data_IF_329393671836
#
_entry.id   IF_329393671836
#
_cell.length_a   1.000
_cell.length_b   1.000
_cell.length_c   1.000
_cell.angle_alpha   90.00
_cell.angle_beta   90.00
_cell.angle_gamma   90.00
#
_symmetry.space_group_name_H-M   'P 1'
#
loop_
_entity.id
_entity.type
_entity.pdbx_description
1 polymer ?
#
# COMPACT_ATOMS: atom_id res chain seq x y z
N UNK A 1 28.35 23.68 5.53
CA UNK A 1 27.15 24.69 5.99
C UNK A 1 27.06 24.71 7.06
N UNK A 2 27.61 25.19 7.96
CA UNK A 2 27.04 25.41 9.31
C UNK A 2 26.91 27.29 9.21
N UNK A 3 25.37 27.24 9.26
CA UNK A 3 25.04 28.66 8.32
C UNK A 3 24.17 29.40 8.97
N UNK A 4 23.78 29.36 10.21
CA UNK A 4 23.08 30.06 10.71
C UNK A 4 23.49 30.14 12.19
N UNK A 5 24.12 29.77 12.91
CA UNK A 5 24.75 29.65 14.66
C UNK A 5 23.56 29.01 15.50
N UNK A 6 22.33 28.71 15.18
CA UNK A 6 21.33 28.20 16.43
C UNK A 6 22.20 27.52 17.29
N UNK A 7 21.67 27.91 18.57
CA UNK A 7 22.53 26.90 19.92
C UNK A 7 21.66 25.85 19.28
N UNK A 8 22.10 24.15 19.62
CA UNK A 8 21.56 23.47 20.00
C UNK A 8 20.49 23.03 20.81
N UNK A 9 20.48 23.92 21.71
CA UNK A 9 19.04 23.55 22.59
C UNK A 9 18.31 24.32 22.07
N UNK A 10 18.18 25.52 21.33
CA UNK A 10 16.79 26.20 20.09
C UNK A 10 16.31 24.96 19.25
N UNK A 11 17.29 24.61 18.70
CA UNK A 11 17.00 23.39 17.94
C UNK A 11 16.15 21.98 18.42
N UNK A 12 16.52 21.82 19.66
CA UNK A 12 15.52 20.87 20.56
C UNK A 12 14.39 21.65 21.33
N UNK A 13 14.15 22.57 21.04
CA UNK A 13 12.79 23.23 21.66
C UNK A 13 11.88 23.18 20.38
N UNK A 14 12.87 23.53 18.97
CA UNK A 14 11.80 23.54 18.23
C UNK A 14 11.35 22.61 17.06
N UNK A 15 12.35 21.26 17.26
CA UNK A 15 11.71 19.74 17.06
C UNK A 15 11.46 19.26 17.91
N UNK A 16 11.18 19.46 19.45
CA UNK A 16 10.91 18.52 20.16
C UNK A 16 11.57 17.74 20.27
N UNK A 17 13.17 17.32 19.54
CA UNK A 17 14.27 16.29 19.45
C UNK A 17 15.14 16.28 20.57
N UNK A 18 15.49 15.26 20.92
CA UNK A 18 16.72 15.20 21.80
C UNK A 18 18.14 15.05 20.92
N UNK A 19 19.03 15.84 21.84
CA UNK A 19 20.42 16.05 21.06
C UNK A 19 20.56 15.30 20.40
N UNK A 20 21.08 13.57 21.33
CA UNK A 20 21.35 12.41 20.72
C UNK A 20 20.21 12.12 19.44
N UNK A 21 19.08 12.66 19.06
CA UNK A 21 18.65 12.34 18.03
C UNK A 21 19.00 13.29 16.71
N UNK A 22 19.32 14.34 16.78
CA UNK A 22 19.63 15.76 15.79
C UNK A 22 21.36 15.16 15.82
N UNK A 23 22.26 14.61 16.74
CA UNK A 23 23.73 14.48 15.83
C UNK A 23 23.72 13.33 15.51
N UNK A 24 22.93 12.17 15.30
CA UNK A 24 22.87 11.18 14.61
C UNK A 24 21.76 11.05 13.71
N UNK A 25 21.05 12.26 12.95
CA UNK A 25 20.74 12.86 12.26
C UNK A 25 22.05 13.53 11.43
N UNK A 26 22.56 14.76 11.72
CA UNK A 26 23.28 15.00 11.25
C UNK A 26 24.64 13.88 10.90
N UNK A 27 25.16 13.26 11.52
CA UNK A 27 26.17 12.04 11.15
C UNK A 27 25.45 11.63 10.02
N UNK A 28 24.52 11.28 10.39
CA UNK A 28 23.76 9.86 9.02
C UNK A 28 23.82 11.05 7.22
N UNK A 29 23.24 12.86 7.56
CA UNK A 29 23.53 13.49 6.53
C UNK A 29 24.86 13.33 5.95
N UNK A 30 25.74 14.03 7.02
CA UNK A 30 27.32 13.88 6.67
C UNK A 30 27.70 12.70 5.71
N UNK A 31 26.98 11.42 6.26
CA UNK A 31 27.80 10.18 5.57
C UNK A 31 26.71 9.56 4.02
N UNK A 32 25.74 10.03 3.85
CA UNK A 32 24.95 9.33 3.28
C UNK A 32 23.98 10.29 2.33
N UNK A 33 24.37 11.45 3.06
CA UNK A 33 23.32 12.76 1.83
C UNK A 33 22.12 12.77 3.00
N UNK A 34 20.92 12.98 1.75
CA UNK A 34 19.53 12.54 2.13
C UNK A 34 18.84 11.66 2.13
N UNK A 35 19.54 10.67 1.36
CA UNK A 35 19.20 9.20 1.88
C UNK A 35 19.62 8.54 3.20
N UNK A 36 20.34 9.01 3.34
CA UNK A 36 20.30 8.35 4.76
C UNK A 36 19.50 9.36 6.28
N UNK A 37 18.80 10.29 5.73
CA UNK A 37 17.99 10.68 6.76
C UNK A 37 16.39 10.12 6.36
N UNK A 38 16.43 9.27 5.39
CA UNK A 38 15.49 8.33 5.30
C UNK A 38 14.81 7.50 6.40
N UNK A 39 13.35 7.35 6.56
CA UNK A 39 13.58 5.86 7.69
C UNK A 39 13.65 4.61 7.02
N UNK A 40 14.75 4.18 7.63
CA UNK A 40 15.41 2.66 6.82
C UNK A 40 14.66 1.81 8.56
N UNK A 41 13.61 1.93 8.68
CA UNK A 41 12.96 1.15 9.46
C UNK A 41 12.26 0.11 8.85
N UNK A 42 13.03 -0.99 8.15
CA UNK A 42 12.61 -2.93 7.78
C UNK A 42 12.40 -3.06 8.68
N UNK A 43 10.84 -2.89 8.85
CA UNK A 43 10.17 -3.90 10.09
C UNK A 43 10.09 -5.30 9.53
N UNK A 44 11.43 -6.17 9.55
CA UNK A 44 11.86 -7.32 9.21
C UNK A 44 11.70 -8.32 10.48
N UNK A 45 11.36 -8.27 11.42
CA UNK A 45 11.38 -9.05 12.12
C UNK A 45 10.83 -10.01 12.36
N UNK A 46 9.44 -9.63 12.15
CA UNK A 46 8.19 -10.35 11.81
C UNK A 46 7.61 -10.27 10.27
N UNK A 47 8.15 -10.33 9.59
CA UNK A 47 8.38 -10.91 8.35
C UNK A 47 7.98 -12.13 7.73
N UNK A 48 6.24 -12.27 7.93
CA UNK A 48 5.42 -13.70 7.29
C UNK A 48 6.06 -14.21 5.96
N UNK A 49 7.04 -13.28 4.57
CA UNK A 49 6.48 -13.98 3.86
C UNK A 49 8.65 -13.33 3.72
N UNK A 50 8.92 -14.59 3.54
CA UNK A 50 10.31 -14.29 2.66
C UNK A 50 10.53 -13.40 1.38
N UNK A 51 11.79 -13.08 1.01
CA UNK A 51 11.63 -11.95 0.13
C UNK A 51 11.29 -13.37 -1.61
N UNK A 52 12.21 -14.53 -1.05
CA UNK A 52 11.90 -15.33 -2.31
C UNK A 52 9.56 -15.71 -2.71
N UNK A 53 9.00 -15.56 -1.30
CA UNK A 53 7.90 -15.78 -1.31
C UNK A 53 6.91 -14.23 -1.80
N UNK A 54 7.99 -13.25 -1.66
CA UNK A 54 6.72 -12.29 -2.04
C UNK A 54 7.67 -11.97 -3.03
N UNK A 55 8.38 -12.20 -4.16
CA UNK A 55 8.70 -11.86 -5.25
C UNK A 55 7.48 -13.21 -6.02
N UNK A 56 7.56 -14.44 -5.60
CA UNK A 56 6.09 -14.88 -6.16
C UNK A 56 5.09 -14.41 -5.79
N UNK A 57 4.79 -14.18 -4.85
CA UNK A 57 3.52 -13.38 -4.50
C UNK A 57 3.23 -12.19 -5.63
N UNK A 58 4.07 -11.05 -5.75
CA UNK A 58 4.04 -10.35 -6.44
C UNK A 58 3.89 -10.79 -8.06
N UNK A 59 4.74 -11.86 -8.65
CA UNK A 59 4.90 -12.37 -9.90
C UNK A 59 2.78 -13.07 -10.26
N UNK A 60 2.41 -13.58 -9.33
CA UNK A 60 1.00 -14.08 -9.11
C UNK A 60 0.48 -13.30 -9.17
N UNK A 61 0.53 -12.03 -8.60
CA UNK A 61 -0.51 -10.81 -8.41
C UNK A 61 -0.74 -10.05 -10.28
N UNK A 62 0.62 -10.09 -10.52
CA UNK A 62 0.40 -9.55 -11.96
C UNK A 62 0.09 -10.33 -13.07
N UNK A 63 -0.08 -11.71 -12.93
CA UNK A 63 -0.18 -12.19 -14.08
C UNK A 63 -1.78 -12.80 -13.67
N UNK A 64 -2.44 -12.59 -12.42
CA UNK A 64 -3.87 -13.93 -12.64
C UNK A 64 -4.66 -12.68 -12.25
N UNK A 65 -5.90 -12.50 -12.37
CA UNK A 65 -6.84 -11.59 -11.78
C UNK A 65 -7.57 -12.44 -10.85
N UNK A 66 -7.96 -12.03 -9.85
CA UNK A 66 -8.62 -12.46 -8.18
C UNK A 66 -9.61 -13.59 -8.58
N UNK A 67 -10.36 -13.62 -9.92
CA UNK A 67 -11.20 -14.23 -10.40
C UNK A 67 -10.83 -15.59 -11.34
N UNK A 68 -9.58 -15.40 -11.65
CA UNK A 68 -9.07 -16.95 -12.18
C UNK A 68 -8.29 -17.97 -10.82
N UNK A 69 -8.40 -17.18 -9.80
CA UNK A 69 -7.50 -17.82 -8.83
C UNK A 69 -8.44 -18.08 -7.77
N UNK A 70 -9.58 -17.54 -7.36
CA UNK A 70 -10.73 -17.52 -6.43
C UNK A 70 -11.97 -18.14 -7.03
N UNK A 71 -12.34 -18.13 -7.88
CA UNK A 71 -13.67 -18.31 -9.04
C UNK A 71 -14.30 -16.87 -8.70
N UNK A 72 -15.18 -17.19 -9.99
CA UNK A 72 -16.28 -16.14 -10.24
C UNK A 72 -17.12 -15.86 -8.31
N UNK A 73 -16.91 -16.71 -8.14
CA UNK A 73 -18.50 -17.07 -6.88
C UNK A 73 -17.61 -16.34 -5.28
N UNK A 74 -16.46 -16.88 -5.61
CA UNK A 74 -15.64 -16.23 -4.44
C UNK A 74 -14.77 -14.66 -4.38
N UNK A 75 -15.22 -14.18 -5.27
CA UNK A 75 -14.43 -12.81 -5.73
C UNK A 75 -15.30 -11.71 -4.82
N UNK A 76 -14.75 -11.11 -3.85
CA UNK A 76 -15.53 -9.78 -3.28
C UNK A 76 -15.56 -8.74 -4.34
N UNK A 77 -15.27 -8.34 -5.52
CA UNK A 77 -15.95 -7.77 -6.18
C UNK A 77 -16.77 -8.33 -7.36
N UNK A 78 -18.27 -7.66 -7.77
CA UNK A 78 -18.84 -8.21 -8.92
C UNK A 78 -18.50 -8.32 -10.14
N UNK A 79 -17.46 -7.99 -10.18
CA UNK A 79 -16.15 -7.77 -11.24
C UNK A 79 -15.02 -8.59 -11.37
N UNK A 80 -15.08 -8.81 -10.77
CA UNK A 80 -13.92 -9.95 -10.38
C UNK A 80 -12.50 -9.59 -10.81
N UNK A 81 -12.30 -8.75 -11.50
CA UNK A 81 -10.79 -7.64 -11.90
C UNK A 81 -10.05 -7.35 -11.30
N UNK A 82 -10.18 -7.10 -10.01
CA UNK A 82 -9.46 -6.09 -9.34
C UNK A 82 -9.29 -6.79 -7.88
N UNK A 83 -8.18 -7.22 -7.31
CA UNK A 83 -7.62 -7.48 -6.42
C UNK A 83 -7.88 -6.79 -5.36
N UNK A 84 -8.98 -7.14 -4.44
CA UNK A 84 -9.00 -6.67 -2.90
C UNK A 84 -8.55 -7.28 -2.11
N UNK A 85 -8.15 -6.44 -0.58
CA UNK A 85 -7.67 -7.32 0.57
C UNK A 85 -7.92 -8.75 1.45
N UNK A 86 -9.81 -8.61 1.03
CA UNK A 86 -10.32 -10.05 1.18
C UNK A 86 -10.01 -11.08 0.15
N UNK A 87 -9.51 -10.93 -1.12
CA UNK A 87 -9.47 -11.82 -2.31
C UNK A 87 -7.57 -12.47 -1.81
N UNK A 88 -7.07 -11.13 -1.85
CA UNK A 88 -5.82 -11.27 -1.34
C UNK A 88 -5.41 -12.61 0.08
N UNK A 89 -6.35 -12.13 0.88
CA UNK A 89 -6.27 -12.96 2.33
C UNK A 89 -6.58 -14.12 1.72
N UNK A 90 -7.39 -14.91 1.35
CA UNK A 90 -7.41 -16.41 0.76
C UNK A 90 -6.56 -16.67 -0.12
N UNK A 91 -6.14 -15.83 -1.00
CA UNK A 91 -4.90 -16.03 -1.97
C UNK A 91 -3.65 -16.68 -1.90
N UNK A 92 -3.24 -16.02 -0.60
CA UNK A 92 -1.82 -16.55 0.17
C UNK A 92 -2.08 -17.15 0.83
N UNK A 93 -3.26 -17.48 1.88
CA UNK A 93 -3.77 -18.95 2.22
C UNK A 93 -3.69 -20.12 1.17
N UNK A 94 -4.07 -20.10 0.30
CA UNK A 94 -4.01 -20.97 -0.88
C UNK A 94 -2.43 -21.26 -1.37
N UNK A 95 -1.58 -20.62 -1.06
CA UNK A 95 -0.45 -20.57 -2.16
C UNK A 95 0.70 -20.37 -0.79
N UNK A 96 0.60 -19.88 -0.03
CA UNK A 96 1.36 -19.89 1.23
C UNK A 96 1.22 -20.33 2.90
N UNK A 97 -0.06 -20.71 3.12
CA UNK A 97 -0.61 -21.05 4.27
C UNK A 97 -0.61 -19.72 5.40
N UNK A 98 -0.21 -18.59 4.66
CA UNK A 98 -0.02 -17.42 5.48
C UNK A 98 -0.90 -17.05 5.32
N UNK A 99 -1.25 -16.34 7.05
CA UNK A 99 -2.66 -15.50 7.08
C UNK A 99 -2.43 -14.13 8.07
N UNK A 100 -2.59 -12.95 7.87
CA UNK A 100 -2.12 -11.57 8.31
C UNK A 100 -2.90 -11.46 9.28
N UNK A 101 -2.57 -10.89 10.92
CA UNK A 101 -3.76 -10.33 11.62
C UNK A 101 -4.64 -8.92 11.27
N UNK A 102 -3.96 -8.26 10.48
CA UNK A 102 -4.49 -7.06 9.91
C UNK A 102 -4.49 -6.88 8.09
N UNK A 103 -5.77 -6.29 8.32
CA UNK A 103 -5.92 -5.78 7.00
C UNK A 103 -4.99 -4.68 6.39
N UNK A 104 -4.07 -3.97 7.22
CA UNK A 104 -2.74 -3.16 7.15
C UNK A 104 -2.01 -3.92 6.39
N UNK A 105 -1.50 -4.75 6.51
CA UNK A 105 -0.73 -6.13 6.26
C UNK A 105 -0.50 -5.89 5.12
N UNK A 106 -2.06 -6.88 4.58
CA UNK A 106 -2.18 -6.82 3.03
C UNK A 106 -2.32 -5.88 2.22
N UNK A 107 -2.50 -4.47 2.71
CA UNK A 107 -2.60 -3.10 1.90
C UNK A 107 -0.86 -2.95 1.63
N UNK A 108 -0.41 -3.27 2.35
CA UNK A 108 0.75 -2.68 2.29
C UNK A 108 1.91 -3.46 1.44
N UNK A 109 1.49 -5.06 1.25
CA UNK A 109 1.75 -6.43 0.35
C UNK A 109 1.56 -5.90 -1.04
N UNK A 110 0.17 -5.43 -1.10
CA UNK A 110 -0.41 -4.87 -2.34
C UNK A 110 0.72 -3.45 -2.78
N UNK A 111 0.58 -2.42 -2.24
CA UNK A 111 1.31 -1.62 -2.20
C UNK A 111 3.14 -2.05 -2.76
N UNK A 112 3.70 -3.01 -2.15
CA UNK A 112 5.25 -3.32 -2.05
C UNK A 112 5.27 -3.66 -3.51
N UNK A 113 4.07 -4.69 -4.18
CA UNK A 113 4.03 -5.61 -5.55
C UNK A 113 3.45 -4.22 -6.58
N UNK A 114 3.37 -2.74 -6.31
CA UNK A 114 3.12 -1.71 -7.38
C UNK A 114 1.69 -1.68 -7.30
N UNK A 115 0.90 -2.09 -6.46
CA UNK A 115 -0.50 -1.98 -6.85
C UNK A 115 -1.09 -0.69 -6.14
N UNK A 116 -1.41 0.15 -6.38
CA UNK A 116 -2.06 1.45 -6.05
C UNK A 116 -3.56 1.04 -5.56
N UNK A 117 -4.16 2.08 -4.89
CA UNK A 117 -5.66 1.73 -4.36
C UNK A 117 -6.63 2.66 -5.59
N UNK A 118 -6.82 1.90 -6.48
CA UNK A 118 -7.83 2.61 -7.71
C UNK A 118 -9.13 2.19 -6.97
N UNK A 119 -9.69 3.37 -6.23
CA UNK A 119 -10.96 3.58 -5.57
C UNK A 119 -12.16 3.62 -6.90
N UNK A 120 -12.71 2.16 -7.31
CA UNK A 120 -13.76 2.17 -7.91
C UNK A 120 -14.90 2.79 -7.85
N UNK A 121 -15.45 3.53 -9.25
CA UNK A 121 -16.05 5.04 -9.20
C UNK A 121 -16.74 5.22 -8.25
N UNK A 122 -16.88 6.10 -7.66
CA UNK A 122 -18.02 6.78 -6.26
C UNK A 122 -19.04 6.05 -6.86
N UNK A 123 -20.01 5.00 -6.48
CA UNK A 123 -21.14 4.96 -7.02
C UNK A 123 -22.09 5.17 -5.28
N UNK A 124 -22.99 6.10 -6.00
CA UNK A 124 -23.85 6.66 -4.45
C UNK A 124 -25.07 5.61 -4.35
N UNK A 125 -25.12 5.67 -3.24
CA UNK A 125 -26.26 4.67 -2.61
C UNK A 125 -28.05 4.64 -3.49
N UNK A 126 -27.65 6.21 -3.81
CA UNK A 126 -28.82 6.67 -4.63
C UNK A 126 -28.82 6.74 -6.33
N UNK A 127 -27.49 5.46 -6.74
CA UNK A 127 -27.92 5.29 -8.28
C UNK A 127 -28.81 4.34 -8.59
N UNK A 128 -29.82 4.70 -9.22
CA UNK A 128 -30.54 3.82 -9.27
C UNK A 128 -30.31 3.17 -11.18
N UNK A 129 -30.27 1.59 -11.01
CA UNK A 129 -29.67 1.47 -12.27
C UNK A 129 -30.26 1.65 -13.34
N UNK A 130 -31.93 1.65 -13.46
CA UNK A 130 -33.03 2.19 -14.75
C UNK A 130 -32.52 3.77 -15.03
N UNK A 131 -32.60 4.78 -14.24
CA UNK A 131 -31.98 6.13 -14.80
C UNK A 131 -30.73 6.14 -15.58
N UNK A 132 -29.51 5.33 -15.02
CA UNK A 132 -28.67 5.26 -15.86
C UNK A 132 -28.67 4.84 -17.35
N UNK A 133 -29.37 3.72 -17.55
CA UNK A 133 -29.78 2.79 -18.42
C UNK A 133 -30.60 3.83 -19.89
N UNK A 134 -32.03 4.75 -19.20
CA UNK A 134 -32.85 5.71 -19.69
C UNK A 134 -31.36 6.83 -20.41
N UNK A 135 -30.70 7.09 -19.24
CA UNK A 135 -29.36 8.27 -19.74
C UNK A 135 -28.64 8.25 -20.61
N UNK A 136 -27.99 6.66 -20.85
CA UNK A 136 -27.37 6.04 -22.19
C UNK A 136 -28.23 5.85 -23.38
N UNK A 137 -29.53 5.59 -23.23
CA UNK A 137 -30.13 5.53 -24.57
C UNK A 137 -30.57 7.24 -24.92
N UNK A 138 -30.36 8.43 -24.30
CA UNK A 138 -30.85 9.73 -24.56
C UNK A 138 -29.41 10.32 -25.30
N UNK A 139 -28.76 9.73 -25.03
CA UNK A 139 -26.68 10.14 -25.28
C UNK A 139 -26.79 9.59 -27.12
N UNK A 140 -27.03 8.03 -26.62
CA UNK A 140 -26.90 7.36 -27.91
C UNK A 140 -27.35 7.90 -28.84
N UNK A 141 -29.10 9.10 -28.75
CA UNK A 141 -30.16 9.12 -29.93
C UNK A 141 -29.40 10.62 -30.59
N UNK A 142 -28.77 11.53 -30.20
CA UNK A 142 -28.11 13.17 -29.96
C UNK A 142 -26.62 12.81 -30.45
#
# INVERSE_FOLDING_TARGET
>A
MYGNGYAVDDIQDITACSHRSLLRWCQRYRQQGIAGLMEHRLGGNRALLSDEQLQDVCQRLHQNRPEDVLGAEHVATSSGHYWTVSDLAVALQQWHGITYRSAGAYRKLLQRCGFSYQRAAKVFRSRRAEQVADFAEQLEKN
#
